data_IF_285675211994
#
_entry.id   IF_285675211994
#
_cell.length_a   1.000
_cell.length_b   1.000
_cell.length_c   1.000
_cell.angle_alpha   90.00
_cell.angle_beta   90.00
_cell.angle_gamma   90.00
#
_symmetry.space_group_name_H-M   'P 1'
#
loop_
_entity.id
_entity.type
_entity.pdbx_description
1 polymer ?
#
# COMPACT_ATOMS: atom_id res chain seq x y z
N UNK A 1 -4.79 20.54 23.41
CA UNK A 1 -4.61 19.04 23.60
C UNK A 1 -3.68 19.02 22.06
N UNK A 2 -2.61 18.26 21.97
CA UNK A 2 -1.84 17.71 20.36
C UNK A 2 -2.61 16.47 20.46
N UNK A 3 -3.25 16.38 19.56
CA UNK A 3 -3.42 14.94 19.23
C UNK A 3 -1.82 14.03 18.90
N UNK A 4 -2.36 12.63 18.79
CA UNK A 4 -1.25 11.41 18.37
C UNK A 4 -0.36 12.02 17.50
N UNK A 5 -1.36 12.46 16.24
CA UNK A 5 -0.51 13.30 14.90
C UNK A 5 0.40 14.37 15.27
N UNK A 6 0.15 15.30 16.19
CA UNK A 6 1.25 16.31 16.23
C UNK A 6 2.22 15.90 16.99
N UNK A 7 2.39 15.03 17.79
CA UNK A 7 3.53 14.07 18.54
C UNK A 7 4.06 13.27 17.69
N UNK A 8 3.29 12.41 16.89
CA UNK A 8 4.23 12.22 15.88
C UNK A 8 4.50 12.48 14.91
N UNK A 9 4.06 13.87 14.37
CA UNK A 9 4.91 14.76 13.63
C UNK A 9 5.68 15.53 13.99
N UNK A 10 5.76 16.07 14.99
CA UNK A 10 7.10 16.46 15.65
C UNK A 10 8.31 15.38 16.06
N UNK A 11 8.28 14.08 16.63
CA UNK A 11 9.24 13.13 16.64
C UNK A 11 10.00 12.58 15.34
N UNK A 12 8.88 13.01 14.21
CA UNK A 12 9.34 12.65 13.05
C UNK A 12 10.41 13.72 11.59
N UNK A 13 9.95 14.72 12.54
CA UNK A 13 10.63 16.08 12.12
C UNK A 13 12.34 16.32 12.69
N UNK A 14 12.08 15.72 14.21
CA UNK A 14 13.24 15.57 15.12
C UNK A 14 14.19 14.42 14.51
N UNK A 15 14.23 13.37 13.72
CA UNK A 15 15.03 12.96 13.24
C UNK A 15 15.84 13.27 12.56
N UNK A 16 17.30 12.94 11.89
CA UNK A 16 18.18 12.75 11.63
C UNK A 16 17.69 12.48 10.07
N UNK A 17 18.22 13.12 9.32
CA UNK A 17 17.81 13.09 7.55
C UNK A 17 18.31 12.15 7.47
N UNK A 18 19.31 10.66 7.75
CA UNK A 18 19.39 9.52 7.10
C UNK A 18 18.12 8.70 7.72
N UNK A 19 17.66 8.95 8.76
CA UNK A 19 16.35 7.97 9.73
C UNK A 19 15.33 8.65 9.03
N UNK A 20 15.14 9.83 8.57
CA UNK A 20 13.93 9.91 7.67
C UNK A 20 14.26 9.03 6.91
N UNK A 21 15.01 8.78 5.65
CA UNK A 21 15.38 8.56 4.56
C UNK A 21 15.11 7.02 4.84
N UNK A 22 15.89 6.26 5.72
CA UNK A 22 15.72 4.99 6.06
C UNK A 22 13.87 4.50 6.20
N UNK A 23 13.16 5.74 6.84
CA UNK A 23 11.82 5.45 7.21
C UNK A 23 11.02 5.60 6.03
N UNK A 24 11.46 6.35 4.95
CA UNK A 24 10.56 6.66 3.67
C UNK A 24 10.62 5.11 2.82
N UNK A 25 11.92 4.97 2.98
CA UNK A 25 12.01 3.52 2.67
C UNK A 25 11.42 2.53 2.95
N UNK A 26 11.16 2.27 4.22
CA UNK A 26 10.97 1.10 5.13
C UNK A 26 9.23 1.29 4.52
N UNK A 27 8.98 2.53 4.58
CA UNK A 27 7.31 2.53 3.98
C UNK A 27 7.04 2.46 2.47
N UNK A 28 7.72 2.62 1.80
CA UNK A 28 7.96 1.93 0.50
C UNK A 28 7.98 0.46 0.26
N UNK A 29 9.05 0.16 1.11
CA UNK A 29 8.75 -1.37 1.04
C UNK A 29 7.56 -2.20 1.32
N UNK A 30 6.77 -1.72 2.23
CA UNK A 30 5.78 -1.94 2.81
C UNK A 30 4.37 -1.70 2.18
N UNK A 31 4.54 -1.09 1.30
CA UNK A 31 3.48 -0.50 0.34
C UNK A 31 3.84 -1.71 -0.65
N UNK A 32 4.70 -2.02 -1.54
CA UNK A 32 5.40 -2.75 -2.64
C UNK A 32 4.55 -4.17 -2.40
N UNK A 33 4.35 -4.80 -1.37
CA UNK A 33 3.15 -5.83 -0.70
C UNK A 33 2.07 -5.51 -1.26
N UNK A 34 2.12 -6.68 -2.98
CA UNK A 34 0.69 -6.58 -3.13
C UNK A 34 -0.82 -7.21 -1.78
N UNK A 35 -1.58 -6.12 -1.93
CA UNK A 35 -2.57 -6.86 -1.09
C UNK A 35 -3.40 -7.87 -1.21
N UNK A 36 -3.60 -9.13 -0.71
CA UNK A 36 -3.60 -10.38 -1.14
C UNK A 36 -5.47 -11.11 -1.40
N UNK A 37 -5.79 -9.27 -0.99
CA UNK A 37 -7.27 -9.31 -1.74
C UNK A 37 -7.35 -8.63 -2.65
N UNK A 38 -6.54 -7.78 -3.29
CA UNK A 38 -6.89 -6.96 -4.30
C UNK A 38 -6.57 -8.25 -5.54
N UNK A 39 -5.25 -8.60 -5.04
CA UNK A 39 -5.14 -10.16 -5.92
C UNK A 39 -5.60 -11.31 -6.43
N UNK A 40 -6.83 -10.92 -5.29
CA UNK A 40 -8.33 -12.38 -5.74
C UNK A 40 -8.65 -11.69 -6.25
N UNK A 41 -9.70 -10.64 -6.52
CA UNK A 41 -10.44 -9.54 -6.58
C UNK A 41 -10.12 -9.93 -8.26
N UNK A 42 -8.62 -9.39 -8.72
CA UNK A 42 -8.08 -9.29 -10.15
C UNK A 42 -8.15 -10.28 -11.11
N UNK A 43 -7.59 -11.77 -9.94
CA UNK A 43 -7.93 -13.20 -10.62
C UNK A 43 -9.57 -13.85 -10.70
N UNK A 44 -10.16 -13.25 -9.89
CA UNK A 44 -11.48 -13.62 -10.25
C UNK A 44 -11.99 -12.75 -11.37
N UNK A 45 -11.84 -11.56 -11.39
CA UNK A 45 -12.36 -10.49 -12.59
C UNK A 45 -11.38 -11.38 -13.92
N UNK A 46 -10.53 -11.44 -13.98
CA UNK A 46 -9.93 -12.38 -14.97
C UNK A 46 -10.30 -13.36 -15.61
N UNK A 47 -10.86 -14.08 -14.47
CA UNK A 47 -11.63 -15.65 -15.15
C UNK A 47 -13.32 -15.09 -14.93
N UNK A 48 -13.89 -13.69 -14.74
CA UNK A 48 -14.93 -14.06 -15.41
C UNK A 48 -15.01 -13.30 -16.49
N UNK A 49 -14.01 -12.18 -16.93
CA UNK A 49 -13.79 -11.68 -18.15
C UNK A 49 -13.57 -12.92 -19.03
N UNK A 50 -12.44 -13.89 -18.73
CA UNK A 50 -12.47 -14.91 -19.86
C UNK A 50 -13.60 -15.89 -20.12
N UNK A 51 -14.50 -15.83 -18.96
CA UNK A 51 -15.82 -16.98 -19.15
C UNK A 51 -16.87 -16.05 -20.65
N UNK A 52 -16.99 -14.49 -19.91
CA UNK A 52 -18.12 -13.41 -20.61
C UNK A 52 -17.39 -13.77 -22.48
N UNK A 53 -16.11 -13.21 -22.80
CA UNK A 53 -15.48 -13.93 -24.32
C UNK A 53 -15.98 -15.17 -24.87
N UNK A 54 -15.93 -16.14 -23.89
CA UNK A 54 -16.04 -17.78 -24.46
C UNK A 54 -17.93 -17.73 -24.56
N UNK A 55 -18.75 -17.08 -24.12
CA UNK A 55 -20.00 -17.11 -24.47
C UNK A 55 -20.63 -16.30 -25.77
N UNK A 56 -20.19 -15.39 -26.40
CA UNK A 56 -19.92 -14.49 -27.09
C UNK A 56 -19.63 -14.94 -28.56
N UNK A 57 -18.76 -15.97 -28.55
CA UNK A 57 -18.16 -16.64 -29.86
C UNK A 57 -18.84 -18.14 -29.97
#
# INVERSE_FOLDING_TARGET
MGTISDELSAKIKSLPDIEKIELVDSILMQLDKPDPEIDRIWADEHANAGRHISQVT
#
